data_IF_805158560630
#
_entry.id   IF_805158560630
#
_cell.length_a   1.000
_cell.length_b   1.000
_cell.length_c   1.000
_cell.angle_alpha   90.00
_cell.angle_beta   90.00
_cell.angle_gamma   90.00
#
_symmetry.space_group_name_H-M   'P 1'
#
loop_
_entity.id
_entity.type
_entity.pdbx_description
1 polymer ?
#
# COMPACT_ATOMS: atom_id res chain seq x y z
N UNK A 1 14.30 -3.85 10.39
CA UNK A 1 13.72 -4.24 8.96
C UNK A 1 12.41 -5.48 8.95
N UNK A 2 13.34 -6.67 8.98
CA UNK A 2 12.20 -7.91 9.24
C UNK A 2 10.75 -7.82 10.13
N UNK A 3 11.42 -7.01 11.21
CA UNK A 3 10.15 -7.54 12.41
C UNK A 3 9.16 -6.57 11.71
N UNK A 4 9.38 -5.09 11.17
CA UNK A 4 8.21 -4.65 10.54
C UNK A 4 7.70 -4.97 9.54
N UNK A 5 8.28 -5.20 8.59
CA UNK A 5 7.37 -6.16 7.23
C UNK A 5 6.21 -7.12 8.28
N UNK A 6 6.67 -7.80 9.10
CA UNK A 6 6.27 -9.17 10.06
C UNK A 6 4.82 -8.00 10.87
N UNK A 7 5.37 -7.28 11.27
CA UNK A 7 3.97 -6.54 11.71
C UNK A 7 2.61 -5.66 11.05
N UNK A 8 3.51 -5.12 9.82
CA UNK A 8 2.35 -4.89 8.79
C UNK A 8 1.56 -5.62 8.23
N UNK A 9 2.12 -6.79 8.21
CA UNK A 9 1.90 -8.06 7.17
C UNK A 9 0.22 -8.82 8.62
N UNK A 10 0.67 -8.30 9.59
CA UNK A 10 -0.42 -9.47 10.61
C UNK A 10 -1.29 -8.07 10.57
N UNK A 11 -1.30 -6.61 11.00
CA UNK A 11 -2.48 -5.80 10.96
C UNK A 11 -3.00 -5.66 9.55
N UNK A 12 -2.42 -5.79 8.74
CA UNK A 12 -2.91 -6.01 7.15
C UNK A 12 -3.67 -7.54 7.32
N UNK A 13 -3.75 -8.62 7.46
CA UNK A 13 -3.96 -9.79 7.64
C UNK A 13 -5.40 -9.25 8.65
N UNK A 14 -5.27 -8.89 9.42
CA UNK A 14 -5.95 -8.50 10.30
C UNK A 14 -7.64 -7.95 10.54
N UNK A 15 -7.39 -6.15 9.50
CA UNK A 15 -7.63 -5.58 8.84
C UNK A 15 -8.96 -6.55 7.96
N UNK A 16 -8.21 -7.55 6.73
CA UNK A 16 -8.95 -8.16 6.46
C UNK A 16 -10.00 -8.96 6.42
N UNK A 17 -9.49 -9.60 7.88
CA UNK A 17 -10.53 -10.37 8.72
C UNK A 17 -11.96 -10.10 9.40
N UNK A 18 -11.08 -8.41 9.33
CA UNK A 18 -12.06 -7.70 10.13
C UNK A 18 -13.44 -7.74 8.61
N UNK A 19 -12.92 -6.79 7.20
CA UNK A 19 -13.55 -6.40 6.21
C UNK A 19 -14.36 -8.20 5.69
N UNK A 20 -13.93 -9.75 6.13
CA UNK A 20 -14.48 -10.59 5.88
C UNK A 20 -15.50 -10.92 6.73
N UNK A 21 -15.64 -10.75 8.16
CA UNK A 21 -16.52 -10.57 9.21
C UNK A 21 -17.58 -9.50 8.42
N UNK A 22 -16.94 -8.65 8.19
CA UNK A 22 -18.35 -7.41 8.02
C UNK A 22 -19.27 -7.77 7.13
N UNK A 23 -18.59 -8.74 5.68
CA UNK A 23 -19.45 -9.22 4.90
C UNK A 23 -19.98 -10.73 5.04
N UNK A 24 -19.97 -11.07 6.74
CA UNK A 24 -19.98 -12.57 6.76
C UNK A 24 -19.50 -14.03 6.13
N UNK A 25 -18.22 -13.94 6.01
CA UNK A 25 -17.36 -15.01 5.00
C UNK A 25 -16.44 -15.04 6.33
N UNK A 26 -16.16 -16.10 5.93
CA UNK A 26 -15.40 -17.05 7.25
C UNK A 26 -14.11 -17.84 6.20
N UNK A 27 -13.18 -16.58 6.79
CA UNK A 27 -11.73 -17.32 6.25
C UNK A 27 -11.05 -17.39 7.46
N UNK A 28 -10.30 -18.77 7.75
CA UNK A 28 -9.16 -18.68 8.26
C UNK A 28 -8.13 -17.53 8.55
N UNK A 29 -7.66 -17.11 9.75
CA UNK A 29 -6.42 -16.17 10.03
C UNK A 29 -5.25 -16.43 8.96
N UNK A 30 -5.09 -17.76 9.27
CA UNK A 30 -3.53 -18.39 8.53
C UNK A 30 -3.94 -18.39 6.99
N UNK A 31 -4.67 -18.58 6.72
CA UNK A 31 -5.06 -18.03 5.03
C UNK A 31 -5.15 -16.84 4.69
N UNK A 32 -5.67 -15.78 5.27
CA UNK A 32 -5.78 -14.39 5.24
C UNK A 32 -4.08 -14.13 5.51
N UNK A 33 -3.42 -14.36 6.40
CA UNK A 33 -2.01 -14.21 6.28
C UNK A 33 -1.19 -14.65 5.48
N UNK A 34 -1.56 -15.47 4.84
CA UNK A 34 -0.91 -16.22 3.47
C UNK A 34 -1.06 -15.36 2.27
N UNK A 35 -2.14 -14.84 2.60
CA UNK A 35 -2.54 -14.14 1.00
C UNK A 35 -1.74 -12.74 1.29
N UNK A 36 -1.62 -11.63 2.58
CA UNK A 36 -1.64 -10.95 2.51
C UNK A 36 0.42 -10.57 2.57
N UNK A 37 0.36 -11.91 2.89
CA UNK A 37 2.33 -12.30 2.66
C UNK A 37 2.97 -12.13 1.26
N UNK A 38 1.71 -13.03 0.56
CA UNK A 38 2.16 -13.08 -1.22
C UNK A 38 1.86 -11.67 -1.83
N UNK A 39 0.78 -11.08 -1.77
CA UNK A 39 0.42 -9.71 -1.93
C UNK A 39 1.80 -8.64 -1.46
N UNK A 40 2.36 -9.06 -0.39
CA UNK A 40 3.51 -7.87 -0.23
C UNK A 40 4.41 -7.75 -0.74
N UNK A 41 4.63 -9.36 -1.87
CA UNK A 41 6.17 -8.80 -2.64
C UNK A 41 5.88 -7.98 -4.05
N UNK A 42 4.62 -7.37 -3.99
CA UNK A 42 4.08 -6.36 -5.05
C UNK A 42 4.98 -5.31 -4.12
N UNK A 43 5.77 -5.02 -2.96
CA UNK A 43 6.11 -3.60 -2.95
C UNK A 43 7.70 -3.92 -2.98
N UNK A 44 8.08 -5.06 -3.04
CA UNK A 44 9.75 -5.28 -3.49
C UNK A 44 10.12 -4.95 -4.60
N UNK A 45 9.21 -4.89 -5.81
CA UNK A 45 9.65 -4.07 -6.88
C UNK A 45 9.75 -2.74 -7.00
N UNK A 46 9.04 -2.33 -6.02
CA UNK A 46 9.17 -0.65 -5.51
C UNK A 46 10.34 -0.52 -4.91
N UNK A 47 11.30 -1.36 -3.89
CA UNK A 47 12.67 -1.40 -4.12
C UNK A 47 13.34 -1.38 -5.19
N UNK A 48 13.38 -2.84 -6.13
CA UNK A 48 14.35 -2.64 -7.34
C UNK A 48 13.88 -1.62 -8.27
N UNK A 49 12.57 -1.14 -8.45
CA UNK A 49 12.55 -0.11 -9.56
C UNK A 49 13.41 1.35 -8.89
N UNK A 50 13.15 1.49 -7.38
CA UNK A 50 13.45 2.54 -7.08
C UNK A 50 15.30 2.61 -7.02
N UNK A 51 16.19 0.99 -6.69
CA UNK A 51 17.68 1.55 -6.68
C UNK A 51 17.65 1.51 -8.16
N UNK A 52 17.39 0.90 -9.25
CA UNK A 52 17.76 1.00 -10.59
C UNK A 52 17.53 2.32 -11.04
N UNK A 53 16.18 2.85 -10.67
CA UNK A 53 16.15 4.56 -10.98
C UNK A 53 17.36 4.79 -10.85
N UNK A 54 17.35 5.39 -9.88
CA UNK A 54 19.29 5.98 -8.80
C UNK A 54 20.26 5.66 -9.28
N UNK A 55 20.47 4.16 -9.94
CA UNK A 55 21.58 3.52 -10.00
C UNK A 55 22.19 3.91 -11.34
N UNK A 56 21.17 4.07 -12.05
CA UNK A 56 20.91 4.01 -14.00
C UNK A 56 20.80 5.54 -14.69
N UNK A 57 19.74 6.23 -14.01
CA UNK A 57 19.45 7.52 -14.79
C UNK A 57 19.77 8.60 -13.66
N UNK A 58 19.50 8.80 -12.43
CA UNK A 58 19.85 9.77 -11.74
C UNK A 58 20.88 9.57 -10.40
N UNK A 59 21.78 9.73 -10.95
CA UNK A 59 22.95 9.37 -10.10
C UNK A 59 23.70 10.82 -9.29
N UNK A 60 23.04 11.91 -9.51
CA UNK A 60 23.46 12.67 -8.36
C UNK A 60 22.01 13.03 -7.65
N UNK A 61 21.69 12.69 -6.50
CA UNK A 61 20.64 13.09 -6.33
C UNK A 61 20.80 13.38 -4.38
N UNK A 62 19.84 14.51 -3.80
CA UNK A 62 20.38 14.46 -2.53
C UNK A 62 19.16 13.25 -1.61
N UNK A 63 19.50 13.99 -0.40
CA UNK A 63 18.52 13.09 0.58
C UNK A 63 17.07 13.29 0.39
N UNK A 64 16.27 14.20 0.00
CA UNK A 64 14.87 14.69 -0.29
C UNK A 64 14.42 14.42 -1.48
N UNK A 65 15.25 13.92 -2.52
CA UNK A 65 15.41 13.17 -3.62
C UNK A 65 14.89 11.75 -3.41
N UNK A 66 15.43 11.06 -2.96
CA UNK A 66 15.79 9.93 -2.31
C UNK A 66 14.43 9.88 -1.90
N UNK A 67 14.05 10.89 -0.31
CA UNK A 67 12.83 10.79 0.40
C UNK A 67 11.65 10.67 -0.14
N UNK A 68 11.45 11.63 -0.98
CA UNK A 68 10.52 11.86 -2.27
C UNK A 68 9.87 10.90 -3.06
N UNK A 69 10.65 10.41 -3.64
CA UNK A 69 11.14 9.60 -4.94
C UNK A 69 10.27 8.09 -4.51
N UNK A 70 9.18 8.33 -5.00
CA UNK A 70 8.14 6.66 -4.88
C UNK A 70 8.45 6.37 -6.55
N UNK A 71 8.52 5.16 -6.75
CA UNK A 71 8.57 4.91 -8.42
C UNK A 71 6.89 4.80 -8.74
N UNK A 72 7.22 5.25 -9.97
CA UNK A 72 5.32 5.27 -10.77
C UNK A 72 4.31 5.98 -9.66
N UNK A 73 4.77 6.71 -8.50
CA UNK A 73 3.22 7.54 -8.04
C UNK A 73 2.54 8.58 -8.53
N UNK A 74 1.85 8.92 -8.58
CA UNK A 74 1.55 10.45 -8.85
C UNK A 74 2.56 11.55 -8.58
N UNK A 75 3.50 11.51 -7.36
CA UNK A 75 4.12 12.60 -6.91
C UNK A 75 5.20 12.77 -8.02
N UNK A 76 5.81 11.27 -8.54
CA UNK A 76 6.60 11.89 -9.81
C UNK A 76 6.48 12.56 -10.94
N UNK A 77 4.95 12.19 -11.34
CA UNK A 77 4.08 12.91 -12.39
C UNK A 77 4.19 14.57 -11.92
N UNK A 78 3.70 15.40 -11.11
CA UNK A 78 3.12 16.32 -10.62
C UNK A 78 4.72 16.85 -9.90
N UNK A 79 5.61 16.61 -9.46
CA UNK A 79 6.56 17.12 -8.30
C UNK A 79 6.23 17.30 -7.49
N UNK A 80 7.57 17.51 -6.17
CA UNK A 80 7.40 17.92 -5.19
C UNK A 80 8.15 19.01 -5.02
N UNK A 81 8.07 20.08 -5.75
CA UNK A 81 8.34 21.38 -5.66
C UNK A 81 7.26 22.54 -6.02
N UNK A 82 7.26 22.66 -4.33
CA UNK A 82 5.79 24.33 -4.37
C UNK A 82 4.90 23.37 -3.76
N UNK A 83 4.92 22.60 -3.27
CA UNK A 83 3.89 21.21 -2.71
C UNK A 83 3.97 21.22 -1.33
N UNK A 84 2.47 21.65 -0.93
CA UNK A 84 3.07 21.42 0.70
C UNK A 84 2.89 19.80 1.17
N UNK A 85 4.03 19.99 2.31
CA UNK A 85 4.58 19.07 2.82
C UNK A 85 3.86 17.96 3.36
N UNK A 86 1.95 18.45 3.95
CA UNK A 86 1.49 17.51 3.77
C UNK A 86 0.81 16.84 2.43
N UNK A 87 0.76 17.02 1.54
CA UNK A 87 0.49 16.50 0.41
C UNK A 87 1.24 15.90 -0.27
N UNK A 88 2.30 15.43 0.30
CA UNK A 88 3.66 14.71 -0.03
C UNK A 88 3.20 13.05 -0.45
N UNK A 89 2.86 12.76 1.09
CA UNK A 89 2.72 11.22 1.70
C UNK A 89 1.46 10.82 0.85
N UNK A 90 0.25 11.15 0.45
CA UNK A 90 -0.94 10.77 -0.11
C UNK A 90 -0.40 10.70 -1.54
N UNK A 91 0.34 11.52 -2.83
CA UNK A 91 0.87 11.72 -3.70
C UNK A 91 1.50 10.35 -3.78
N UNK A 92 2.21 9.59 -3.01
CA UNK A 92 3.22 8.76 -2.73
C UNK A 92 2.44 7.55 -2.67
N UNK A 93 1.48 7.38 -1.98
CA UNK A 93 0.85 6.47 -1.86
C UNK A 93 -0.32 6.20 -3.09
N UNK A 94 -0.29 6.84 -3.71
CA UNK A 94 -1.25 7.17 -5.30
C UNK A 94 -0.33 6.68 -6.10
N UNK A 95 0.19 5.40 -5.92
CA UNK A 95 0.96 4.32 -6.88
C UNK A 95 0.26 2.90 -7.48
N UNK A 96 0.90 2.78 -9.15
CA UNK A 96 0.78 1.84 -9.43
C UNK A 96 1.02 0.49 -8.83
N UNK A 97 2.33 0.13 -7.87
CA UNK A 97 2.14 -0.67 -6.97
C UNK A 97 1.07 -1.26 -5.92
N UNK A 98 0.50 0.32 -5.13
CA UNK A 98 -0.63 0.21 -4.63
C UNK A 98 -2.09 -0.26 -5.33
N UNK A 99 -1.92 0.22 -6.15
CA UNK A 99 -2.85 -0.03 -7.10
C UNK A 99 -3.41 -1.82 -7.31
N UNK A 100 -2.28 -2.45 -7.45
CA UNK A 100 -1.64 -4.09 -7.85
C UNK A 100 -1.60 -4.91 -6.58
N UNK A 101 -1.26 -4.10 -5.56
CA UNK A 101 -1.83 -5.05 -4.74
C UNK A 101 -3.40 -5.17 -3.99
N UNK A 102 -3.79 -4.20 -4.24
CA UNK A 102 -5.39 -4.03 -4.14
C UNK A 102 -6.21 -5.29 -4.86
N UNK A 103 -5.67 -4.85 -6.04
CA UNK A 103 -6.07 -6.54 -6.98
C UNK A 103 -5.52 -7.85 -6.42
N UNK A 104 -4.12 -7.62 -6.04
CA UNK A 104 -3.86 -9.32 -5.83
C UNK A 104 -4.48 -9.76 -4.85
N UNK A 105 -4.69 -8.57 -3.70
CA UNK A 105 -5.40 -8.92 -2.26
C UNK A 105 -6.97 -9.20 -3.03
N UNK A 106 -7.70 -8.69 -3.65
CA UNK A 106 -8.68 -9.13 -3.98
C UNK A 106 -8.84 -10.26 -5.17
N UNK A 107 -7.96 -10.50 -5.55
CA UNK A 107 -8.54 -11.90 -6.72
C UNK A 107 -7.89 -12.72 -5.84
N UNK A 108 -6.94 -12.76 -4.89
CA UNK A 108 -7.16 -13.91 -3.93
C UNK A 108 -7.91 -14.28 -2.79
N UNK A 109 -8.18 -13.41 -2.26
CA UNK A 109 -9.74 -13.29 -1.43
C UNK A 109 -10.54 -14.01 -2.25
N UNK A 110 -11.05 -13.06 -3.51
CA UNK A 110 -12.35 -14.10 -4.35
C UNK A 110 -11.61 -15.83 -4.40
N UNK A 111 -10.77 -15.92 -4.35
CA UNK A 111 -9.75 -17.11 -5.06
C UNK A 111 -10.60 -17.77 -3.78
N UNK A 112 -10.20 -17.57 -2.73
CA UNK A 112 -10.28 -18.32 -1.20
C UNK A 112 -11.70 -18.41 -0.63
N UNK A 113 -12.25 -17.71 -1.31
CA UNK A 113 -14.05 -17.62 -1.19
C UNK A 113 -14.73 -18.55 -2.37
N UNK A 114 -14.51 -18.93 -3.39
CA UNK A 114 -14.38 -19.34 -4.32
C UNK A 114 -15.74 -18.49 -4.84
N UNK A 115 -15.62 -17.26 -4.99
CA UNK A 115 -16.54 -16.15 -5.40
C UNK A 115 -15.23 -15.09 -6.39
N UNK A 116 -16.34 -14.52 -7.66
CA UNK A 116 -15.72 -13.98 -8.28
C UNK A 116 -14.54 -12.37 -7.64
N UNK A 117 -13.77 -11.68 -8.13
CA UNK A 117 -13.09 -10.98 -8.21
C UNK A 117 -13.62 -9.49 -7.39
N UNK A 118 -14.94 -9.90 -8.21
CA UNK A 118 -15.98 -8.21 -7.60
C UNK A 118 -16.17 -7.94 -5.95
N UNK A 119 -16.63 -9.08 -5.67
CA UNK A 119 -16.37 -9.82 -4.01
C UNK A 119 -14.99 -9.63 -3.63
N UNK A 120 -14.27 -10.23 -3.40
CA UNK A 120 -12.88 -10.07 -3.19
C UNK A 120 -12.51 -8.21 -3.33
N UNK A 121 -12.75 -7.61 -4.00
CA UNK A 121 -12.60 -6.49 -4.14
C UNK A 121 -13.50 -5.45 -3.44
N UNK A 122 -15.02 -5.47 -3.37
CA UNK A 122 -15.40 -4.96 -1.86
C UNK A 122 -14.98 -5.01 -0.78
N UNK A 123 -14.55 -6.31 -0.29
CA UNK A 123 -13.87 -7.02 0.98
C UNK A 123 -12.64 -6.20 0.83
N UNK A 124 -11.59 -5.82 -0.03
CA UNK A 124 -10.66 -5.05 0.32
C UNK A 124 -10.80 -3.68 0.48
N UNK A 125 -11.59 -3.57 -0.61
CA UNK A 125 -11.58 -1.71 -0.53
C UNK A 125 -12.66 -1.04 1.10
N UNK A 126 -13.60 -2.17 0.90
CA UNK A 126 -14.14 -1.84 2.57
C UNK A 126 -13.29 -1.79 3.61
N UNK A 127 -12.24 -2.27 3.50
CA UNK A 127 -11.38 -2.84 4.60
C UNK A 127 -9.65 -2.44 4.85
N UNK A 128 -9.20 -3.04 3.84
CA UNK A 128 -7.67 -2.23 3.62
C UNK A 128 -7.96 -1.09 3.37
N UNK A 129 -8.93 -0.68 2.09
CA UNK A 129 -9.15 0.82 1.78
C UNK A 129 -9.77 1.83 2.22
N UNK A 130 -10.78 1.28 3.22
CA UNK A 130 -10.70 2.41 4.51
C UNK A 130 -9.74 2.32 5.41
N UNK A 131 -9.25 1.77 5.65
CA UNK A 131 -8.22 1.74 6.62
C UNK A 131 -6.86 2.29 6.45
N UNK A 132 -6.39 2.05 5.02
CA UNK A 132 -5.59 3.21 4.32
C UNK A 132 -5.71 4.57 3.98
N UNK A 133 -7.22 4.51 3.69
CA UNK A 133 -7.47 6.21 3.91
C UNK A 133 -7.67 6.95 5.26
N UNK A 134 -7.74 6.57 6.41
CA UNK A 134 -7.88 6.63 7.66
C UNK A 134 -6.43 6.92 8.19
N UNK A 135 -5.45 5.82 7.35
CA UNK A 135 -3.60 5.80 7.97
C UNK A 135 -3.27 7.53 6.77
N UNK A 136 -3.68 7.37 5.69
CA UNK A 136 -3.30 8.50 4.89
C UNK A 136 -3.80 10.07 5.66
N UNK A 137 -5.05 9.80 5.84
CA UNK A 137 -5.62 11.10 6.71
C UNK A 137 -4.86 11.74 7.83
N UNK A 138 -4.59 10.72 8.47
CA UNK A 138 -3.99 10.91 9.92
C UNK A 138 -2.42 10.86 9.67
N UNK A 139 -1.52 10.45 8.61
CA UNK A 139 -0.18 11.26 8.67
C UNK A 139 -0.32 12.61 7.82
N UNK A 140 -1.25 13.35 7.16
CA UNK A 140 -1.53 14.24 6.95
C UNK A 140 -1.88 15.12 7.51
N UNK A 141 -2.97 15.41 8.57
CA UNK A 141 -3.47 15.77 9.44
C UNK A 141 -1.97 16.06 10.61
N UNK A 142 -1.12 15.09 10.67
CA UNK A 142 0.10 15.08 12.16
C UNK A 142 0.97 15.92 11.09
N UNK A 143 1.30 15.79 9.68
CA UNK A 143 2.47 16.56 9.30
C UNK A 143 1.90 18.20 9.09
N UNK A 144 0.45 18.15 8.22
CA UNK A 144 -0.23 20.06 8.72
C UNK A 144 0.33 20.51 9.67
N UNK A 145 0.41 19.74 10.97
CA UNK A 145 0.39 20.22 12.23
C UNK A 145 2.02 20.69 13.16
N UNK A 146 2.46 19.40 12.28
CA UNK A 146 3.92 19.55 13.08
C UNK A 146 4.38 20.32 12.01
N UNK A 147 4.36 21.18 10.94
CA UNK A 147 5.25 21.91 10.01
C UNK A 147 4.95 23.14 10.05
#
# INVERSE_FOLDING_TARGET
>A
MPLFILIKILIIASILDVGCFIFSKEIKYKRLFNIAVKAEFVFLLVIIFKTAWFYFFKVSYNLEDLQYFYPLSALNIIGYEGLQTWFIYPFQVLNLFELAYWFILAFLIGKELNENTDKGFSIVASSYGVSLLIWVVGVMFFTLNMS
#
